data_IF_296782524802
#
_entry.id   IF_296782524802
#
_cell.length_a   1.000
_cell.length_b   1.000
_cell.length_c   1.000
_cell.angle_alpha   90.00
_cell.angle_beta   90.00
_cell.angle_gamma   90.00
#
_symmetry.space_group_name_H-M   'P 1'
#
loop_
_entity.id
_entity.type
_entity.pdbx_description
1 polymer ?
#
# COMPACT_ATOMS: atom_id res chain seq x y z
N UNK A 1 36.72 7.66 -2.91
CA UNK A 1 34.92 7.80 -3.86
C UNK A 1 34.54 6.54 -2.91
N UNK A 2 33.46 7.07 -1.99
CA UNK A 2 32.39 5.74 -1.80
C UNK A 2 31.49 5.64 -2.48
N UNK A 3 31.25 4.58 -2.69
CA UNK A 3 29.97 3.92 -3.23
C UNK A 3 28.73 4.56 -2.46
N UNK A 4 27.93 5.06 -3.21
CA UNK A 4 26.71 5.85 -3.02
C UNK A 4 25.94 4.52 -2.36
N UNK A 5 25.14 4.53 -0.96
CA UNK A 5 24.72 3.38 -0.41
C UNK A 5 23.19 3.51 -1.55
N UNK A 6 23.11 2.22 -2.33
CA UNK A 6 21.74 1.78 -2.72
C UNK A 6 20.77 1.69 -1.57
N UNK A 7 19.81 3.20 -1.69
CA UNK A 7 18.56 2.93 -0.90
C UNK A 7 18.01 2.02 -1.28
N UNK A 8 17.53 1.29 -0.40
CA UNK A 8 16.82 0.05 -0.31
C UNK A 8 15.53 0.81 -0.52
N UNK A 9 15.10 0.28 -1.49
CA UNK A 9 13.20 0.33 -2.56
C UNK A 9 12.44 0.52 -0.83
N UNK A 10 12.18 1.37 -0.47
CA UNK A 10 10.73 1.04 0.88
C UNK A 10 9.30 0.58 -0.34
N UNK A 11 9.29 -0.59 0.36
CA UNK A 11 8.80 -1.31 -0.54
C UNK A 11 7.03 -0.47 0.33
N UNK A 12 6.60 -0.25 -0.93
CA UNK A 12 5.29 0.43 -0.24
C UNK A 12 3.98 -0.31 -0.27
N UNK A 13 3.18 -0.48 0.97
CA UNK A 13 2.38 -1.55 1.04
C UNK A 13 0.83 -0.29 1.18
N UNK A 14 -0.12 0.11 0.13
CA UNK A 14 -1.10 0.68 -0.01
C UNK A 14 -2.05 0.67 0.97
N UNK A 15 -2.19 -0.49 1.90
CA UNK A 15 -2.93 -1.01 3.04
C UNK A 15 -2.38 -0.49 4.10
N UNK A 16 -1.83 0.14 5.00
CA UNK A 16 -1.09 1.15 5.06
C UNK A 16 -1.21 2.79 5.10
N UNK A 17 -1.29 3.23 6.21
CA UNK A 17 -1.84 5.21 5.89
C UNK A 17 -2.79 5.01 4.67
N UNK A 18 -2.41 6.10 3.73
CA UNK A 18 -3.50 6.17 2.70
C UNK A 18 -3.16 5.54 1.19
N UNK A 19 -3.96 5.90 0.52
CA UNK A 19 -4.06 4.81 -0.79
C UNK A 19 -4.76 6.11 -2.09
N UNK A 20 -4.38 6.39 -2.90
CA UNK A 20 -5.28 6.59 -3.70
C UNK A 20 -5.86 5.55 -4.90
N UNK A 21 -6.78 5.01 -5.04
CA UNK A 21 -6.93 3.99 -5.98
C UNK A 21 -7.53 5.08 -7.25
N UNK A 22 -6.84 4.68 -8.37
CA UNK A 22 -7.69 5.61 -9.91
C UNK A 22 -7.77 4.60 -10.98
N UNK A 23 -8.60 5.08 -11.43
CA UNK A 23 -8.80 4.86 -13.17
C UNK A 23 -9.61 5.70 -13.66
N UNK A 24 -8.56 6.20 -15.38
CA UNK A 24 -9.35 6.92 -15.84
C UNK A 24 -10.05 6.60 -17.73
N UNK A 25 -11.05 7.39 -18.39
CA UNK A 25 -11.29 6.88 -18.94
C UNK A 25 -11.35 8.53 -20.02
N UNK A 26 -10.62 7.92 -21.53
CA UNK A 26 -9.99 8.81 -22.31
C UNK A 26 -10.41 9.22 -23.75
N UNK A 27 -9.87 10.24 -24.30
CA UNK A 27 -10.31 9.86 -25.75
C UNK A 27 -9.79 8.92 -26.64
N UNK A 28 -8.30 8.73 -25.74
CA UNK A 28 -7.93 7.47 -26.97
C UNK A 28 -6.32 6.88 -25.58
N UNK A 29 -5.32 7.27 -26.73
CA UNK A 29 -4.22 6.40 -25.61
C UNK A 29 -2.91 6.82 -25.91
N UNK A 30 -3.15 8.29 -26.68
CA UNK A 30 -1.67 9.22 -26.75
C UNK A 30 -1.56 10.45 -25.80
N UNK A 31 -0.87 10.26 -24.68
CA UNK A 31 -1.36 11.36 -23.83
C UNK A 31 -0.77 12.91 -24.31
N UNK A 32 0.32 12.75 -25.30
CA UNK A 32 0.10 14.08 -25.58
C UNK A 32 -1.11 14.81 -27.20
N UNK A 33 -1.98 14.00 -27.46
CA UNK A 33 -3.33 14.56 -28.00
C UNK A 33 -4.43 14.39 -27.81
N UNK A 34 -4.61 12.98 -26.27
CA UNK A 34 -5.90 12.59 -26.16
C UNK A 34 -6.28 13.33 -24.39
N UNK A 35 -7.17 13.47 -24.19
CA UNK A 35 -7.84 14.11 -23.17
C UNK A 35 -8.20 13.15 -22.11
N UNK A 36 -8.05 13.19 -20.87
CA UNK A 36 -9.16 12.34 -19.72
C UNK A 36 -10.63 13.19 -20.00
N UNK A 37 -11.63 12.19 -20.15
CA UNK A 37 -13.06 12.83 -20.17
C UNK A 37 -13.90 11.84 -18.65
N UNK A 38 -13.29 10.65 -18.03
CA UNK A 38 -13.92 10.46 -16.52
C UNK A 38 -12.54 10.17 -16.00
N UNK A 39 -12.79 10.50 -14.64
CA UNK A 39 -11.97 10.71 -13.58
C UNK A 39 -12.68 9.91 -12.31
N UNK A 40 -12.22 8.64 -11.84
CA UNK A 40 -12.62 7.62 -11.09
C UNK A 40 -11.33 7.66 -9.82
N UNK A 41 -11.90 7.45 -8.57
CA UNK A 41 -10.80 7.38 -7.52
C UNK A 41 -11.83 7.18 -6.17
N UNK A 42 -11.26 6.23 -5.63
CA UNK A 42 -11.75 5.01 -4.42
C UNK A 42 -10.33 5.62 -3.37
N UNK A 43 -10.90 6.50 -1.96
CA UNK A 43 -10.15 6.73 -1.31
C UNK A 43 -9.56 5.17 -0.05
N UNK A 44 -8.59 4.54 0.25
CA UNK A 44 -8.05 3.47 1.14
C UNK A 44 -7.15 4.46 1.90
N UNK A 45 -8.13 3.89 3.17
CA UNK A 45 -7.24 4.33 4.83
C UNK A 45 -7.34 3.29 5.40
N UNK A 46 -6.08 3.01 5.82
CA UNK A 46 -5.37 1.98 6.50
C UNK A 46 -6.61 0.42 5.84
N UNK A 47 -6.19 0.12 4.72
CA UNK A 47 -7.02 -1.02 4.08
C UNK A 47 -8.73 -1.34 4.40
N UNK A 48 -9.28 0.22 4.36
CA UNK A 48 -10.85 0.43 4.24
C UNK A 48 -11.12 1.58 3.20
N UNK A 49 -12.35 0.87 2.56
CA UNK A 49 -12.61 1.55 1.37
C UNK A 49 -13.38 2.67 1.96
N UNK A 50 -13.21 4.09 1.80
CA UNK A 50 -13.98 5.19 2.15
C UNK A 50 -14.66 5.55 0.68
N UNK A 51 -13.95 7.45 0.94
CA UNK A 51 -15.09 8.10 0.07
C UNK A 51 -14.38 7.52 -1.43
N UNK A 52 -15.37 7.31 -2.55
CA UNK A 52 -15.72 7.58 -3.55
C UNK A 52 -16.23 8.34 -4.74
N UNK A 53 -15.13 9.10 -5.94
CA UNK A 53 -15.90 10.29 -6.45
C UNK A 53 -15.37 9.86 -8.07
N UNK A 54 -16.69 10.48 -8.75
CA UNK A 54 -16.58 10.19 -10.17
C UNK A 54 -16.68 11.78 -10.46
N UNK A 55 -15.69 11.70 -11.44
CA UNK A 55 -16.18 13.16 -12.42
C UNK A 55 -15.75 13.31 -13.77
N UNK A 56 -16.56 13.57 -14.78
CA UNK A 56 -16.98 13.36 -16.37
C UNK A 56 -16.12 14.94 -16.71
N UNK A 57 -15.71 15.03 -18.02
CA UNK A 57 -15.30 16.35 -18.32
C UNK A 57 -15.04 16.60 -19.92
N UNK A 58 -15.51 17.33 -20.21
CA UNK A 58 -15.48 18.01 -21.60
C UNK A 58 -14.28 17.81 -22.33
N UNK A 59 -13.77 17.06 -23.27
CA UNK A 59 -12.35 17.30 -24.20
C UNK A 59 -12.22 18.80 -25.00
N UNK A 60 -12.93 19.61 -25.02
CA UNK A 60 -13.10 20.33 -26.17
C UNK A 60 -13.19 20.01 -27.24
N UNK A 61 -12.66 20.33 -28.25
CA UNK A 61 -12.36 19.83 -30.03
C UNK A 61 -11.89 18.69 -30.06
N UNK A 62 -11.23 17.72 -28.93
CA UNK A 62 -10.99 16.38 -29.30
C UNK A 62 -12.06 15.53 -29.22
N UNK A 63 -11.84 14.79 -30.56
CA UNK A 63 -12.51 13.57 -30.89
C UNK A 63 -12.12 12.28 -29.80
N UNK A 64 -13.72 11.56 -29.73
CA UNK A 64 -12.90 10.27 -28.92
C UNK A 64 -13.00 8.98 -29.92
N UNK A 65 -12.10 8.47 -29.84
CA UNK A 65 -11.60 7.50 -31.25
C UNK A 65 -12.63 6.42 -30.80
N UNK A 66 -12.84 5.91 -31.97
CA UNK A 66 -14.31 4.76 -32.08
C UNK A 66 -13.82 3.34 -31.08
N UNK A 67 -12.18 3.63 -30.54
CA UNK A 67 -12.39 2.32 -30.04
C UNK A 67 -12.43 2.33 -28.14
N UNK A 68 -11.94 4.01 -27.88
CA UNK A 68 -12.03 4.02 -26.71
C UNK A 68 -13.70 4.30 -26.43
N UNK A 69 -14.69 4.62 -27.57
CA UNK A 69 -15.84 4.92 -27.48
C UNK A 69 -17.04 3.36 -27.27
N UNK A 70 -16.21 2.18 -27.71
CA UNK A 70 -16.83 1.38 -27.67
C UNK A 70 -16.20 0.41 -26.54
N UNK A 71 -15.00 0.90 -26.01
CA UNK A 71 -15.03 0.52 -24.05
C UNK A 71 -15.46 1.17 -23.40
N UNK A 72 -15.73 2.31 -22.68
CA UNK A 72 -16.33 3.24 -22.16
C UNK A 72 -17.49 3.22 -22.73
N UNK A 73 -18.54 3.53 -23.67
CA UNK A 73 -19.29 4.11 -23.84
C UNK A 73 -19.51 5.80 -23.65
N UNK A 74 -18.92 6.44 -23.63
CA UNK A 74 -19.21 7.62 -22.77
C UNK A 74 -18.99 8.49 -24.25
N UNK A 75 -20.52 9.18 -24.85
CA UNK A 75 -20.65 9.52 -25.62
C UNK A 75 -20.01 11.42 -25.76
N UNK A 76 -19.94 12.05 -26.65
CA UNK A 76 -19.72 13.73 -26.96
C UNK A 76 -20.75 14.25 -26.38
N UNK A 77 -22.02 13.77 -26.89
CA UNK A 77 -22.86 14.12 -26.20
C UNK A 77 -23.11 14.44 -24.92
N UNK A 78 -23.08 13.48 -24.51
CA UNK A 78 -22.86 13.39 -22.96
C UNK A 78 -22.14 14.46 -22.19
N UNK A 79 -21.18 14.49 -22.82
CA UNK A 79 -19.49 15.37 -22.45
C UNK A 79 -19.70 17.17 -22.49
N UNK A 80 -21.01 17.35 -23.59
CA UNK A 80 -21.05 18.41 -23.40
C UNK A 80 -21.88 19.49 -23.08
N UNK A 81 -22.12 18.95 -22.03
CA UNK A 81 -22.34 20.18 -20.45
C UNK A 81 -21.22 20.17 -19.92
N UNK A 82 -20.74 19.13 -19.35
CA UNK A 82 -19.68 19.12 -19.09
C UNK A 82 -18.39 20.00 -18.46
N UNK A 83 -17.91 20.58 -17.03
CA UNK A 83 -16.67 21.28 -17.26
C UNK A 83 -15.29 20.52 -18.27
N UNK A 84 -14.82 21.92 -18.24
CA UNK A 84 -13.28 21.61 -18.64
C UNK A 84 -12.39 20.49 -17.19
N UNK A 85 -11.47 19.46 -17.50
CA UNK A 85 -10.69 19.03 -16.75
C UNK A 85 -9.80 20.45 -15.77
N UNK A 86 -9.54 21.29 -16.88
CA UNK A 86 -8.39 22.07 -15.59
C UNK A 86 -9.38 22.95 -14.45
N UNK A 87 -10.50 23.03 -14.62
CA UNK A 87 -11.24 23.20 -13.22
C UNK A 87 -11.05 22.53 -11.80
N UNK A 88 -10.60 21.25 -12.54
CA UNK A 88 -10.64 20.00 -11.52
C UNK A 88 -9.32 19.81 -10.73
N UNK A 89 -8.15 19.94 -11.81
CA UNK A 89 -6.52 19.75 -11.65
C UNK A 89 -5.97 19.93 -10.10
N UNK A 90 -6.48 20.90 -9.49
CA UNK A 90 -6.12 21.35 -8.00
C UNK A 90 -6.35 20.03 -7.02
N UNK A 91 -8.14 20.00 -7.42
CA UNK A 91 -8.90 18.99 -6.44
C UNK A 91 -8.34 17.63 -6.34
N UNK A 92 -7.84 17.03 -8.15
CA UNK A 92 -7.27 15.87 -8.21
C UNK A 92 -6.40 15.87 -7.52
N UNK A 93 -5.28 16.76 -8.10
CA UNK A 93 -3.92 16.68 -7.39
C UNK A 93 -4.39 16.25 -5.76
N UNK A 94 -4.94 17.27 -4.97
CA UNK A 94 -5.24 17.17 -3.48
C UNK A 94 -5.72 15.58 -3.19
N UNK A 95 -6.79 15.20 -3.70
CA UNK A 95 -6.95 13.60 -3.04
C UNK A 95 -5.77 12.89 -3.26
N UNK A 96 -4.82 13.09 -4.05
CA UNK A 96 -3.77 12.31 -3.93
C UNK A 96 -2.39 12.97 -2.94
N UNK A 97 -2.39 13.59 -2.68
CA UNK A 97 -1.50 14.33 -1.48
C UNK A 97 -1.26 13.57 -0.77
N UNK A 98 0.19 13.01 -0.54
CA UNK A 98 0.86 12.48 0.30
C UNK A 98 0.14 10.76 0.24
N UNK A 99 -0.77 10.27 -0.51
CA UNK A 99 -1.32 9.28 -0.74
C UNK A 99 -0.06 8.22 -2.07
N UNK A 100 -0.08 6.78 -1.55
CA UNK A 100 0.15 5.58 -2.68
C UNK A 100 -1.16 5.60 -3.74
N UNK A 101 -0.23 6.25 -4.72
CA UNK A 101 -1.59 6.05 -5.72
C UNK A 101 -1.25 4.35 -6.58
N UNK A 102 -2.58 4.38 -6.59
CA UNK A 102 -2.85 2.43 -6.92
C UNK A 102 -4.05 2.21 -8.32
N UNK A 103 -3.60 1.52 -9.41
CA UNK A 103 -4.47 1.55 -10.14
C UNK A 103 -4.52 0.17 -10.70
N UNK A 104 -4.47 0.02 -11.53
CA UNK A 104 -4.71 -1.04 -12.91
C UNK A 104 -4.05 -0.87 -13.88
N UNK A 105 -2.70 -1.42 -14.23
CA UNK A 105 -2.31 -0.54 -15.59
C UNK A 105 -2.03 1.18 -15.39
N UNK A 106 -1.71 1.52 -13.85
CA UNK A 106 -2.18 2.69 -13.26
C UNK A 106 -0.70 3.81 -13.67
N UNK A 107 0.08 3.29 -14.36
CA UNK A 107 1.42 3.86 -15.37
C UNK A 107 0.62 4.42 -16.52
N UNK A 108 -0.72 4.57 -17.15
CA UNK A 108 -1.49 5.20 -17.63
C UNK A 108 -1.71 6.01 -17.37
N UNK A 109 -2.70 6.04 -16.59
CA UNK A 109 -3.60 6.76 -15.94
C UNK A 109 -2.49 8.23 -15.24
N UNK A 110 -1.70 7.82 -14.66
CA UNK A 110 -0.71 8.73 -14.35
C UNK A 110 -0.20 9.67 -15.36
N UNK A 111 0.44 9.27 -16.93
CA UNK A 111 0.70 9.47 -17.50
C UNK A 111 -0.25 10.42 -18.51
N UNK A 112 -1.57 10.32 -18.55
CA UNK A 112 -2.53 10.94 -19.06
C UNK A 112 -2.47 12.26 -17.81
N UNK A 113 -2.78 12.21 -16.37
CA UNK A 113 -2.45 13.23 -15.03
C UNK A 113 -1.53 13.77 -15.59
N UNK A 114 -0.22 13.43 -15.78
CA UNK A 114 0.99 14.20 -16.31
C UNK A 114 0.57 15.02 -17.15
N UNK A 115 0.10 14.52 -18.57
CA UNK A 115 -0.20 15.52 -19.75
C UNK A 115 -1.32 16.48 -19.28
N UNK A 116 -2.11 16.40 -18.75
CA UNK A 116 -3.17 17.32 -18.69
C UNK A 116 -2.18 18.53 -17.25
N UNK A 117 -2.09 18.13 -16.14
CA UNK A 117 -1.21 18.69 -15.60
C UNK A 117 -0.37 19.79 -16.06
N UNK A 118 0.59 18.91 -17.20
CA UNK A 118 1.72 19.97 -17.79
C UNK A 118 1.16 21.19 -18.67
N UNK A 119 -0.53 21.03 -19.57
CA UNK A 119 -1.04 21.47 -20.41
C UNK A 119 -1.38 23.03 -19.66
N UNK A 120 -1.68 22.39 -18.22
CA UNK A 120 -1.81 23.79 -17.44
C UNK A 120 -0.90 24.20 -16.54
N UNK A 121 0.34 24.19 -16.66
CA UNK A 121 1.57 24.19 -15.76
C UNK A 121 1.85 24.17 -14.30
N UNK A 122 1.24 22.60 -14.34
CA UNK A 122 1.09 22.24 -12.98
C UNK A 122 2.31 21.59 -12.85
N UNK A 123 2.86 20.93 -11.86
CA UNK A 123 3.90 20.30 -11.76
C UNK A 123 3.62 19.08 -11.78
N UNK A 124 4.59 18.11 -12.13
CA UNK A 124 4.26 16.33 -12.69
C UNK A 124 3.35 15.39 -10.82
N UNK A 125 2.53 14.91 -11.06
CA UNK A 125 2.00 14.34 -10.07
C UNK A 125 3.10 13.72 -8.84
N UNK A 126 4.31 13.19 -9.63
CA UNK A 126 5.16 12.56 -8.35
C UNK A 126 5.88 13.56 -7.60
N UNK A 127 5.79 14.77 -7.90
CA UNK A 127 5.95 15.65 -6.92
C UNK A 127 4.98 15.66 -5.85
N UNK A 128 3.57 15.25 -5.67
CA UNK A 128 2.86 15.49 -4.47
C UNK A 128 2.32 14.07 -4.09
N UNK A 129 3.24 12.84 -4.47
CA UNK A 129 2.46 11.78 -4.13
C UNK A 129 3.42 10.70 -3.04
N UNK A 130 3.22 10.00 -2.23
CA UNK A 130 4.25 8.76 -1.56
C UNK A 130 4.64 7.79 -2.80
N UNK A 131 4.08 7.54 -3.59
CA UNK A 131 4.97 6.39 -4.83
C UNK A 131 3.43 5.79 -5.60
N UNK A 132 3.75 5.19 -5.93
CA UNK A 132 2.63 4.05 -7.09
C UNK A 132 2.75 2.83 -6.99
N UNK A 133 1.34 2.08 -6.98
CA UNK A 133 1.25 0.87 -6.82
C UNK A 133 0.33 -0.24 -7.74
N UNK A 134 1.58 -0.51 -8.70
CA UNK A 134 0.41 -0.98 -10.01
C UNK A 134 0.00 -2.67 -9.50
N UNK A 135 -1.61 -2.76 -9.34
CA UNK A 135 -2.45 -3.77 -9.21
C UNK A 135 -2.25 -5.16 -10.00
N UNK A 136 -1.86 -4.65 -11.27
CA UNK A 136 -1.60 -5.53 -12.75
C UNK A 136 0.12 -5.89 -12.80
N UNK A 137 0.97 -5.35 -12.04
CA UNK A 137 2.13 -5.54 -12.29
C UNK A 137 2.33 -6.43 -11.30
N UNK A 138 2.02 -5.98 -9.95
CA UNK A 138 1.82 -7.24 -8.71
C UNK A 138 1.31 -8.76 -9.23
N UNK A 139 0.02 -8.49 -10.16
CA UNK A 139 -0.61 -9.66 -10.26
C UNK A 139 0.16 -10.74 -11.28
N UNK A 140 1.00 -10.18 -11.97
CA UNK A 140 1.71 -10.52 -13.09
C UNK A 140 3.07 -11.12 -12.26
N UNK A 141 3.70 -10.87 -10.92
CA UNK A 141 4.66 -11.24 -9.93
C UNK A 141 3.76 -12.20 -9.35
N UNK A 142 2.56 -12.27 -8.75
CA UNK A 142 1.89 -13.02 -8.12
C UNK A 142 1.37 -14.33 -8.40
N UNK A 143 1.38 -14.45 -9.73
CA UNK A 143 0.58 -15.47 -10.96
C UNK A 143 1.25 -15.60 -11.43
N UNK A 144 2.77 -15.83 -11.95
CA UNK A 144 2.90 -15.80 -13.85
C UNK A 144 2.56 -16.75 -14.73
N UNK A 145 2.25 -15.88 -15.88
CA UNK A 145 1.95 -16.84 -16.98
C UNK A 145 0.51 -16.90 -16.75
N UNK A 146 -0.23 -16.35 -16.05
CA UNK A 146 -1.99 -16.12 -15.78
C UNK A 146 -2.44 -14.81 -16.35
N UNK A 147 -3.63 -14.63 -16.89
CA UNK A 147 -4.00 -13.09 -17.27
C UNK A 147 -3.75 -11.96 -16.15
N UNK A 148 -3.50 -11.14 -16.50
CA UNK A 148 -3.57 -10.04 -15.73
C UNK A 148 -4.51 -8.86 -15.88
N UNK A 149 -5.16 -8.84 -16.64
CA UNK A 149 -6.63 -7.73 -16.85
C UNK A 149 -7.38 -7.87 -15.54
N UNK A 150 -8.10 -6.89 -15.43
CA UNK A 150 -8.50 -6.37 -13.83
C UNK A 150 -9.78 -7.58 -14.03
N UNK A 151 -10.54 -7.78 -14.70
CA UNK A 151 -11.42 -8.95 -14.66
C UNK A 151 -10.72 -10.05 -13.94
N UNK A 152 -9.89 -10.19 -14.68
CA UNK A 152 -9.24 -11.84 -14.50
C UNK A 152 -8.97 -11.99 -13.32
N UNK A 153 -8.30 -10.67 -12.58
CA UNK A 153 -7.37 -10.50 -11.63
C UNK A 153 -8.87 -10.76 -10.29
N UNK A 154 -9.96 -9.93 -10.64
CA UNK A 154 -10.68 -9.91 -10.10
C UNK A 154 -11.76 -11.32 -9.57
N UNK A 155 -12.06 -11.82 -10.40
CA UNK A 155 -12.46 -13.41 -10.91
C UNK A 155 -11.36 -14.28 -10.32
N UNK A 156 -9.78 -14.36 -9.84
CA UNK A 156 -9.18 -14.77 -9.23
C UNK A 156 -9.18 -14.81 -7.48
N UNK A 157 -9.68 -13.43 -7.51
CA UNK A 157 -9.33 -13.21 -6.01
C UNK A 157 -11.01 -13.51 -5.16
N UNK A 158 -11.91 -13.50 -6.03
CA UNK A 158 -13.73 -13.50 -5.68
C UNK A 158 -13.84 -12.48 -5.70
N UNK A 159 -13.82 -11.32 -6.62
CA UNK A 159 -14.30 -10.26 -6.22
C UNK A 159 -15.40 -10.26 -7.94
N UNK A 160 -16.31 -10.10 -7.27
CA UNK A 160 -17.96 -10.39 -8.53
C UNK A 160 -17.84 -9.09 -9.28
N UNK A 161 -17.51 -9.10 -10.86
CA UNK A 161 -17.37 -8.23 -11.56
C UNK A 161 -19.09 -7.93 -12.72
N UNK A 162 -19.81 -8.57 -11.47
CA UNK A 162 -21.57 -8.60 -12.93
C UNK A 162 -22.17 -7.21 -12.41
N UNK A 163 -21.22 -6.23 -11.72
CA UNK A 163 -22.43 -4.77 -12.25
C UNK A 163 -21.50 -4.00 -13.19
N UNK A 164 -20.07 -4.80 -13.64
CA UNK A 164 -19.48 -4.27 -14.55
C UNK A 164 -20.09 -4.38 -16.27
N UNK A 165 -20.80 -3.55 -16.68
CA UNK A 165 -21.76 -3.22 -18.11
C UNK A 165 -20.76 -2.82 -18.92
N UNK A 166 -20.37 -2.01 -18.87
CA UNK A 166 -19.12 -1.59 -19.30
C UNK A 166 -17.97 -0.86 -18.70
N UNK A 167 -16.85 -0.64 -19.30
CA UNK A 167 -15.74 0.46 -18.76
C UNK A 167 -16.23 1.66 -18.33
N UNK A 168 -15.98 2.11 -16.55
CA UNK A 168 -16.34 3.20 -16.30
C UNK A 168 -15.20 3.88 -14.97
N UNK A 169 -14.49 4.77 -15.19
CA UNK A 169 -13.56 5.11 -14.56
C UNK A 169 -13.89 4.79 -12.84
N UNK A 170 -15.19 5.14 -12.25
CA UNK A 170 -15.35 4.97 -11.27
C UNK A 170 -15.56 3.75 -10.91
N UNK A 171 -16.16 2.67 -11.52
CA UNK A 171 -16.08 1.19 -11.59
C UNK A 171 -14.98 0.46 -11.29
N UNK A 172 -14.16 0.96 -12.33
CA UNK A 172 -13.08 0.20 -12.40
C UNK A 172 -11.84 0.30 -11.19
N UNK A 173 -11.76 1.79 -10.69
CA UNK A 173 -11.26 2.00 -9.39
C UNK A 173 -11.88 1.37 -8.54
N UNK A 174 -13.16 1.19 -8.21
CA UNK A 174 -13.32 0.50 -7.52
C UNK A 174 -13.50 -1.13 -7.34
N UNK A 175 -13.11 -1.96 -8.54
CA UNK A 175 -13.22 -3.25 -8.79
C UNK A 175 -11.59 -3.73 -8.28
N UNK A 176 -11.07 -2.28 -8.76
CA UNK A 176 -9.06 -2.59 -8.29
C UNK A 176 -9.01 -2.37 -7.13
N UNK A 177 -9.97 -1.68 -6.18
CA UNK A 177 -9.82 -1.58 -4.66
C UNK A 177 -10.01 -2.58 -3.97
N UNK A 178 -11.25 -3.44 -4.20
CA UNK A 178 -11.63 -4.53 -3.96
C UNK A 178 -10.64 -6.17 -4.18
N UNK A 179 -10.13 -5.67 -5.19
CA UNK A 179 -8.90 -6.81 -5.92
C UNK A 179 -7.92 -6.10 -5.04
N UNK A 180 -7.05 -5.51 -5.03
CA UNK A 180 -6.23 -4.85 -3.81
C UNK A 180 -5.99 -5.67 -2.80
N UNK A 181 -7.60 -5.51 -1.79
CA UNK A 181 -7.89 -5.85 -0.68
C UNK A 181 -7.94 -7.42 -0.55
N UNK A 182 -8.34 -8.10 -1.81
CA UNK A 182 -8.33 -9.18 -1.70
C UNK A 182 -7.15 -9.88 -1.67
N UNK A 183 -6.48 -9.20 -2.66
CA UNK A 183 -4.78 -9.85 -3.39
C UNK A 183 -4.31 -9.85 -1.62
N UNK A 184 -3.90 -8.81 -0.65
CA UNK A 184 -3.63 -8.61 0.65
C UNK A 184 -4.41 -9.88 1.21
N UNK A 185 -5.66 -10.00 1.52
CA UNK A 185 -6.25 -10.95 2.44
C UNK A 185 -5.36 -12.39 2.02
N UNK A 186 -5.70 -12.97 1.48
CA UNK A 186 -4.79 -14.11 0.68
C UNK A 186 -3.13 -14.16 0.89
N UNK A 187 -2.62 -13.20 1.30
CA UNK A 187 -1.24 -12.90 1.62
C UNK A 187 -1.44 -13.29 3.35
N UNK A 188 -1.76 -12.65 4.29
CA UNK A 188 -2.35 -12.72 5.01
C UNK A 188 -2.37 -13.96 5.91
N UNK A 189 -3.79 -14.96 5.31
CA UNK A 189 -4.04 -16.31 5.63
C UNK A 189 -2.95 -16.96 5.03
N UNK A 190 -2.45 -16.38 4.23
CA UNK A 190 -0.97 -17.71 4.41
C UNK A 190 0.02 -17.24 4.95
N UNK A 191 0.55 -16.98 5.39
CA UNK A 191 0.98 -16.04 6.20
C UNK A 191 0.84 -16.58 8.22
N UNK A 192 -0.37 -16.68 8.13
CA UNK A 192 -1.49 -16.88 9.21
C UNK A 192 -0.98 -17.98 9.04
N UNK A 193 -1.32 -19.35 8.45
CA UNK A 193 -1.16 -20.44 8.51
C UNK A 193 0.21 -21.09 8.58
N UNK A 194 1.31 -20.28 9.02
CA UNK A 194 2.70 -20.47 8.89
C UNK A 194 2.99 -20.16 10.62
N UNK A 195 2.31 -19.07 11.19
CA UNK A 195 1.86 -18.85 12.01
C UNK A 195 1.03 -19.51 13.46
N UNK A 196 1.88 -20.70 13.88
CA UNK A 196 0.82 -21.84 14.31
C UNK A 196 0.42 -20.82 15.64
N UNK A 197 -0.86 -20.96 15.61
CA UNK A 197 -1.96 -20.06 16.44
C UNK A 197 -2.50 -21.49 17.06
N UNK A 198 -1.65 -21.89 18.06
CA UNK A 198 -1.90 -22.12 19.31
C UNK A 198 -3.20 -21.16 19.57
N UNK A 199 -4.22 -22.09 20.49
CA UNK A 199 -5.34 -21.80 20.72
C UNK A 199 -5.61 -20.15 20.91
N UNK A 200 -5.88 -19.49 20.40
CA UNK A 200 -6.34 -18.04 20.79
C UNK A 200 -6.79 -17.68 22.30
N UNK A 201 -5.24 -17.29 22.67
CA UNK A 201 -5.60 -17.10 24.58
C UNK A 201 -6.69 -15.97 23.79
N UNK A 202 -7.66 -15.72 24.59
CA UNK A 202 -8.58 -14.96 25.26
C UNK A 202 -7.28 -13.32 25.91
N UNK A 203 -6.47 -12.82 25.66
CA UNK A 203 -6.43 -11.58 26.69
C UNK A 203 -7.19 -11.14 27.69
N UNK A 204 -7.08 -11.69 28.31
CA UNK A 204 -8.37 -11.54 29.50
C UNK A 204 -7.67 -10.21 30.17
N UNK A 205 -7.85 -9.07 29.56
CA UNK A 205 -7.09 -8.16 30.60
C UNK A 205 -6.68 -8.42 32.16
N UNK A 206 -6.72 -9.39 32.72
CA UNK A 206 -7.09 -10.07 34.09
C UNK A 206 -4.89 -11.02 34.13
N UNK A 207 -4.30 -11.21 33.77
CA UNK A 207 -3.16 -11.94 33.31
C UNK A 207 -2.09 -11.18 33.31
N UNK A 208 -1.67 -10.61 34.84
CA UNK A 208 -0.95 -9.80 35.43
C UNK A 208 0.64 -10.35 35.74
N UNK A 209 0.78 -11.91 35.34
CA UNK A 209 1.43 -12.87 35.47
C UNK A 209 2.57 -13.15 34.35
N UNK A 210 2.87 -12.99 33.06
CA UNK A 210 3.40 -13.70 32.41
C UNK A 210 4.02 -15.06 32.78
N UNK A 211 3.95 -16.29 32.59
CA UNK A 211 4.87 -17.42 33.07
C UNK A 211 5.88 -17.24 32.38
N UNK A 212 7.22 -17.38 33.22
CA UNK A 212 8.86 -17.74 32.62
C UNK A 212 8.65 -18.78 31.32
N UNK A 213 9.44 -17.84 30.46
CA UNK A 213 9.72 -17.89 29.38
C UNK A 213 11.15 -19.22 29.21
N UNK A 214 10.92 -19.99 29.53
CA UNK A 214 11.81 -21.60 29.45
C UNK A 214 12.92 -21.02 28.29
N UNK A 215 14.34 -20.27 28.86
CA UNK A 215 15.26 -20.68 27.54
C UNK A 215 15.73 -21.82 27.75
N UNK A 216 15.80 -22.22 26.70
CA UNK A 216 16.71 -23.84 26.86
C UNK A 216 18.01 -23.33 25.91
N UNK A 217 19.53 -23.02 26.80
CA UNK A 217 20.38 -23.00 26.44
C UNK A 217 20.88 -23.58 25.26
N UNK A 218 21.74 -23.52 24.41
CA UNK A 218 22.07 -24.66 23.37
C UNK A 218 23.33 -25.71 24.21
N UNK A 219 23.04 -26.72 23.89
CA UNK A 219 24.12 -27.49 24.79
C UNK A 219 25.05 -27.30 23.86
N UNK A 220 26.38 -27.72 24.75
CA UNK A 220 28.07 -27.15 24.12
C UNK A 220 28.28 -28.34 23.04
N UNK A 221 27.40 -29.37 22.58
CA UNK A 221 27.55 -30.37 21.35
C UNK A 221 26.64 -29.43 20.11
N UNK A 222 25.95 -28.39 20.49
CA UNK A 222 25.36 -27.67 19.30
C UNK A 222 25.90 -26.72 19.30
N UNK A 223 26.63 -25.82 20.10
CA UNK A 223 27.90 -24.78 20.04
C UNK A 223 28.48 -25.12 19.17
N UNK A 224 28.89 -26.27 19.05
CA UNK A 224 30.44 -26.95 18.71
C UNK A 224 30.40 -26.99 17.12
N UNK A 225 29.27 -27.40 16.58
CA UNK A 225 28.39 -28.29 15.69
C UNK A 225 28.46 -26.60 15.01
N UNK A 226 27.56 -25.90 15.59
CA UNK A 226 27.36 -24.38 15.05
C UNK A 226 28.67 -24.11 14.68
N UNK A 227 29.55 -23.55 15.45
CA UNK A 227 31.30 -23.36 15.19
C UNK A 227 31.72 -23.66 13.74
N UNK A 228 31.31 -24.95 13.98
CA UNK A 228 32.24 -26.26 13.01
C UNK A 228 31.79 -25.68 11.26
N UNK A 229 30.14 -25.51 11.61
CA UNK A 229 29.63 -24.82 10.38
C UNK A 229 29.81 -23.98 10.16
N UNK A 230 30.49 -22.51 10.52
CA UNK A 230 30.13 -21.50 10.52
C UNK A 230 31.90 -21.40 10.01
N UNK A 231 32.79 -22.03 10.20
CA UNK A 231 33.94 -22.13 9.82
C UNK A 231 34.20 -22.64 8.54
N UNK A 232 33.14 -23.69 8.06
CA UNK A 232 33.28 -24.60 6.75
C UNK A 232 32.84 -23.34 5.86
N UNK A 233 32.33 -22.24 5.88
CA UNK A 233 31.57 -21.01 5.00
C UNK A 233 32.60 -20.36 4.89
N UNK A 234 33.38 -20.79 3.78
CA UNK A 234 34.42 -20.30 3.05
C UNK A 234 34.07 -18.96 2.20
N UNK A 235 34.21 -17.54 2.42
CA UNK A 235 34.49 -16.37 1.86
C UNK A 235 33.68 -15.27 2.13
N UNK A 236 33.75 -14.42 3.02
CA UNK A 236 33.25 -13.74 3.52
C UNK A 236 32.64 -13.38 4.98
N UNK A 237 33.28 -12.66 6.28
CA UNK A 237 32.95 -12.65 7.55
C UNK A 237 31.05 -12.32 7.54
N UNK A 238 30.35 -13.61 7.90
CA UNK A 238 28.99 -13.61 7.73
C UNK A 238 28.36 -12.38 8.85
N UNK A 239 27.68 -11.52 8.21
CA UNK A 239 27.39 -10.28 8.93
C UNK A 239 26.65 -10.20 10.54
N UNK A 240 26.29 -11.59 11.11
CA UNK A 240 25.94 -12.40 12.36
C UNK A 240 27.21 -12.09 13.56
N UNK A 241 28.60 -11.88 12.76
CA UNK A 241 29.45 -11.94 13.55
C UNK A 241 29.69 -10.42 14.39
N UNK A 242 28.80 -9.60 13.61
CA UNK A 242 28.25 -8.16 14.27
C UNK A 242 27.56 -8.55 15.53
N UNK A 243 26.88 -9.40 15.54
CA UNK A 243 25.87 -9.68 16.78
C UNK A 243 26.12 -10.64 17.59
N UNK A 244 27.49 -11.33 17.63
CA UNK A 244 27.85 -12.43 18.53
C UNK A 244 28.80 -11.02 19.71
N UNK A 245 28.66 -9.73 20.11
CA UNK A 245 28.70 -9.16 21.17
C UNK A 245 28.34 -9.71 22.48
N UNK A 246 28.93 -10.31 23.86
CA UNK A 246 28.44 -10.98 24.83
C UNK A 246 27.11 -9.49 24.98
N UNK A 247 26.09 -9.99 25.21
CA UNK A 247 24.54 -8.61 25.76
C UNK A 247 25.48 -8.93 27.25
N UNK A 248 25.84 -7.61 27.59
CA UNK A 248 26.25 -7.11 28.72
C UNK A 248 24.91 -7.52 30.00
N UNK A 249 25.42 -8.53 31.11
CA UNK A 249 24.35 -8.77 32.02
C UNK A 249 23.77 -7.29 32.10
N UNK A 250 22.53 -7.20 32.08
CA UNK A 250 21.65 -6.34 33.06
C UNK A 250 22.06 -6.19 34.34
N UNK A 251 21.99 -4.62 34.81
CA UNK A 251 22.44 -4.60 36.56
C UNK A 251 21.72 -4.96 37.07
N UNK A 252 22.05 -6.03 38.37
CA UNK A 252 20.94 -6.75 39.11
C UNK A 252 20.48 -5.43 39.78
N UNK A 253 19.18 -5.19 39.66
CA UNK A 253 18.67 -4.39 40.40
C UNK A 253 18.05 -4.71 41.64
N UNK A 254 19.23 -4.50 43.06
CA UNK A 254 19.19 -4.96 44.33
C UNK A 254 17.74 -3.77 44.84
N UNK A 255 17.43 -4.81 45.57
CA UNK A 255 16.24 -4.19 46.73
C UNK A 255 16.50 -3.63 47.66
N UNK A 256 16.34 -1.69 47.77
CA UNK A 256 16.30 -0.88 48.28
C UNK A 256 15.31 -0.79 48.48
N UNK A 257 14.29 -1.45 49.51
CA UNK A 257 13.16 -0.99 50.52
C UNK A 257 13.24 0.19 51.45
N UNK A 258 13.36 1.54 51.13
CA UNK A 258 12.75 2.30 51.91
C UNK A 258 11.87 3.08 52.10
N UNK A 259 11.76 3.08 53.50
CA UNK A 259 10.97 3.50 54.04
C UNK A 259 10.54 4.89 53.68
N UNK A 260 8.84 5.40 53.67
CA UNK A 260 8.27 6.16 53.32
C UNK A 260 7.51 6.75 54.60
N UNK A 261 8.12 7.43 55.75
CA UNK A 261 7.30 8.04 56.85
C UNK A 261 5.97 9.09 56.00
N UNK A 262 4.97 8.37 56.88
CA UNK A 262 3.80 10.09 56.47
C UNK A 262 4.41 11.13 56.91
N UNK A 263 4.32 12.00 55.67
CA UNK A 263 4.13 13.11 56.66
C UNK A 263 2.14 14.19 56.29
N UNK A 264 1.40 14.04 57.24
CA UNK A 264 0.22 15.12 56.96
C UNK A 264 0.73 16.14 57.86
N UNK A 265 0.19 17.14 57.23
CA UNK A 265 -0.18 18.43 57.81
C UNK A 265 -0.89 19.50 56.52
N UNK A 266 -1.98 20.04 56.62
CA UNK A 266 -2.20 21.41 56.96
C UNK A 266 -2.67 22.09 54.97
N UNK A 267 -4.32 21.90 55.18
CA UNK A 267 -5.59 23.02 55.09
C UNK A 267 -5.10 24.27 54.44
N UNK A 268 -5.67 24.13 53.41
CA UNK A 268 -7.45 25.40 53.37
C UNK A 268 -6.71 27.25 52.69
N UNK A 269 -7.67 27.43 52.74
CA UNK A 269 -8.29 27.70 51.16
C UNK A 269 -8.23 29.21 50.77
N UNK A 270 -8.37 29.55 49.65
CA UNK A 270 -9.05 30.63 48.99
C UNK A 270 -9.17 30.86 47.82
#
# INVERSE_FOLDING_TARGET
MEPAAVATEKQLDPLVGVASVIDTETTGLDPRTDRIISFGHVRLQDGKIGESIEWFFNPGDVEIHPEALKVHGITREFLADKPPIKGYLARIVELMVEAIVCGHNVKFDIDMLNAELARHRFPPLETFIQGVFDTMHESRKRWPGKPAKLDAVCDRVGVSTAHRVKHGALVDAQLCAEALLAMHREQRSFLDMFVDTGPAVALNEAATEMPPVLVQAASAEELAAHTSYLAGMSGETPMWHAYTAPLAAAPDQDNDAGELEANESAMAPC
#
